data_IF_725714675330
#
_entry.id   IF_725714675330
#
_cell.length_a   1.000
_cell.length_b   1.000
_cell.length_c   1.000
_cell.angle_alpha   90.00
_cell.angle_beta   90.00
_cell.angle_gamma   90.00
#
_symmetry.space_group_name_H-M   'P 1'
#
loop_
_entity.id
_entity.type
_entity.pdbx_description
1 polymer ?
#
# COMPACT_ATOMS: atom_id res chain seq x y z
N UNK A 1 -5.66 10.61 -10.45
CA UNK A 1 -6.35 11.01 -11.89
C UNK A 1 -7.35 11.48 -12.00
N UNK A 2 -8.06 12.48 -12.17
CA UNK A 2 -9.39 13.10 -12.47
C UNK A 2 -9.87 12.21 -13.87
N UNK A 3 -11.18 11.06 -13.28
CA UNK A 3 -11.72 10.45 -14.34
C UNK A 3 -12.39 11.01 -14.97
N UNK A 4 -12.04 11.81 -16.26
CA UNK A 4 -12.97 12.72 -17.29
C UNK A 4 -14.22 11.52 -16.75
N UNK A 5 -15.22 11.88 -16.35
CA UNK A 5 -16.65 11.35 -16.25
C UNK A 5 -17.58 11.38 -17.65
N UNK A 6 -16.92 11.80 -18.53
CA UNK A 6 -17.39 11.72 -20.50
C UNK A 6 -16.91 10.27 -21.04
N UNK A 7 -15.87 9.51 -20.28
CA UNK A 7 -15.27 8.78 -20.90
C UNK A 7 -15.63 7.32 -20.08
N UNK A 8 -16.31 7.22 -19.19
CA UNK A 8 -16.34 6.00 -18.40
C UNK A 8 -17.96 6.34 -17.01
N UNK A 9 -19.15 6.42 -17.85
CA UNK A 9 -20.61 6.95 -17.21
C UNK A 9 -20.48 5.82 -15.61
N UNK A 10 -20.59 6.74 -14.57
CA UNK A 10 -20.38 6.03 -13.51
C UNK A 10 -22.16 5.52 -13.54
N UNK A 11 -22.62 4.24 -12.73
CA UNK A 11 -23.55 3.85 -13.44
C UNK A 11 -23.98 3.53 -11.56
N UNK A 12 -25.18 3.79 -10.69
CA UNK A 12 -25.50 3.74 -9.54
C UNK A 12 -26.53 2.03 -9.75
N UNK A 13 -26.24 1.21 -8.78
CA UNK A 13 -26.77 -0.16 -8.35
C UNK A 13 -27.22 0.11 -6.62
N UNK A 14 -28.10 -0.27 -6.73
CA UNK A 14 -28.62 -0.18 -5.07
C UNK A 14 -27.70 0.67 -4.35
N UNK A 15 -27.38 1.91 -5.03
CA UNK A 15 -26.62 3.10 -4.04
C UNK A 15 -25.24 3.02 -3.81
N UNK A 16 -24.73 1.76 -4.60
CA UNK A 16 -22.79 1.50 -5.15
C UNK A 16 -22.98 2.25 -6.38
N UNK A 17 -21.49 2.04 -6.53
CA UNK A 17 -21.28 3.09 -7.84
C UNK A 17 -20.51 1.76 -8.50
N UNK A 18 -20.45 1.92 -10.08
CA UNK A 18 -19.90 1.15 -10.86
C UNK A 18 -19.48 1.81 -12.22
N UNK A 19 -18.48 1.47 -12.91
CA UNK A 19 -18.04 1.50 -14.31
C UNK A 19 -18.11 0.07 -14.94
N UNK A 20 -18.06 0.44 -16.09
CA UNK A 20 -18.09 -0.94 -17.18
C UNK A 20 -15.90 -1.54 -16.95
N UNK A 21 -16.28 -2.46 -16.91
CA UNK A 21 -14.81 -3.24 -17.08
C UNK A 21 -14.26 -3.23 -18.44
N UNK A 22 -14.31 -1.94 -19.12
CA UNK A 22 -13.14 -2.15 -20.39
C UNK A 22 -12.21 -1.67 -20.80
N UNK A 23 -10.86 -1.89 -19.60
CA UNK A 23 -9.49 -1.75 -19.49
C UNK A 23 -9.33 -2.93 -19.61
N UNK A 24 -9.71 -4.24 -18.74
CA UNK A 24 -9.17 -5.28 -18.62
C UNK A 24 -9.98 -6.66 -19.16
N UNK A 25 -10.86 -5.96 -19.54
CA UNK A 25 -12.03 -7.63 -19.99
C UNK A 25 -12.88 -6.78 -21.83
N UNK A 26 -13.18 -7.37 -22.22
CA UNK A 26 -13.77 -7.42 -23.65
C UNK A 26 -15.53 -7.75 -23.54
N UNK A 27 -15.40 -8.49 -22.43
CA UNK A 27 -16.97 -9.04 -21.68
C UNK A 27 -17.79 -7.45 -21.30
N UNK A 28 -19.05 -7.70 -22.34
CA UNK A 28 -19.85 -6.24 -21.22
C UNK A 28 -20.73 -6.42 -20.19
N UNK A 29 -20.69 -7.90 -19.53
CA UNK A 29 -21.11 -7.75 -18.36
C UNK A 29 -20.36 -7.79 -17.24
N UNK A 30 -19.48 -7.08 -17.42
CA UNK A 30 -18.03 -6.92 -16.07
C UNK A 30 -18.21 -5.98 -15.52
N UNK A 31 -18.10 -5.25 -14.40
CA UNK A 31 -18.53 -4.04 -14.14
C UNK A 31 -17.10 -4.47 -12.86
N UNK A 32 -16.48 -2.80 -12.97
CA UNK A 32 -15.62 -2.62 -11.51
C UNK A 32 -16.33 -1.94 -10.51
N UNK A 33 -16.21 -1.72 -9.20
CA UNK A 33 -16.97 -1.00 -8.24
C UNK A 33 -15.90 -0.07 -7.48
N UNK A 34 -17.02 1.13 -7.66
CA UNK A 34 -15.76 2.42 -7.11
C UNK A 34 -15.48 2.16 -5.39
N UNK A 35 -14.43 2.41 -4.76
CA UNK A 35 -14.34 2.75 -3.28
C UNK A 35 -14.42 3.71 -2.95
N UNK A 36 -15.66 3.99 -2.61
CA UNK A 36 -16.08 5.28 -1.95
C UNK A 36 -16.88 5.34 -0.86
N UNK A 37 -18.06 6.68 -0.86
CA UNK A 37 -18.89 6.99 0.33
C UNK A 37 -19.81 6.06 0.42
N UNK A 38 -20.09 5.17 -0.13
CA UNK A 38 -21.35 4.47 -0.78
C UNK A 38 -21.28 3.54 0.36
N UNK A 39 -19.93 2.90 0.48
CA UNK A 39 -19.82 1.80 1.59
C UNK A 39 -19.74 2.35 2.71
N UNK A 40 -20.88 1.66 3.34
CA UNK A 40 -21.69 1.85 4.92
C UNK A 40 -21.01 0.88 5.95
N UNK A 41 -21.44 0.94 7.02
CA UNK A 41 -20.70 -0.19 7.78
C UNK A 41 -19.22 -0.51 8.73
N UNK A 42 -19.53 -0.74 9.07
CA UNK A 42 -17.89 -1.86 9.74
C UNK A 42 -17.50 -2.42 8.78
N UNK A 43 -18.24 -3.39 8.22
CA UNK A 43 -17.82 -4.58 7.26
C UNK A 43 -18.55 -4.29 6.25
N UNK A 44 -17.80 -3.99 5.14
CA UNK A 44 -18.27 -4.05 3.49
C UNK A 44 -17.87 -5.13 2.77
N UNK A 45 -19.40 -6.15 2.58
CA UNK A 45 -18.79 -7.38 1.25
C UNK A 45 -19.42 -6.52 0.12
N UNK A 46 -17.79 -6.98 -0.64
CA UNK A 46 -18.28 -6.73 -2.31
C UNK A 46 -18.88 -7.52 -2.66
N UNK A 47 -19.95 -7.05 -3.91
CA UNK A 47 -20.76 -8.02 -4.47
C UNK A 47 -20.18 -8.54 -5.63
N UNK A 48 -20.79 -10.04 -5.51
CA UNK A 48 -20.12 -11.05 -6.75
C UNK A 48 -20.94 -10.03 -7.87
N UNK A 49 -22.05 -10.55 -7.93
CA UNK A 49 -22.95 -10.14 -9.26
C UNK A 49 -24.17 -8.79 -8.64
N UNK A 50 -24.46 -8.27 -9.56
CA UNK A 50 -25.15 -7.38 -9.25
C UNK A 50 -25.94 -7.52 -10.40
N UNK A 51 -27.65 -7.11 -10.55
CA UNK A 51 -28.67 -6.74 -11.41
C UNK A 51 -28.85 -5.40 -12.01
N UNK A 52 -28.61 -4.82 -13.46
CA UNK A 52 -28.88 -3.75 -14.02
C UNK A 52 -29.63 -4.01 -15.21
N UNK A 53 -30.86 -3.39 -15.02
CA UNK A 53 -31.94 -3.24 -16.33
C UNK A 53 -32.19 -4.80 -16.78
N UNK A 54 -32.57 -5.67 -15.72
CA UNK A 54 -32.65 -7.09 -15.55
C UNK A 54 -31.54 -7.89 -16.56
N UNK A 55 -30.54 -7.45 -16.55
CA UNK A 55 -29.23 -8.15 -17.08
C UNK A 55 -28.72 -8.25 -15.76
N UNK A 56 -28.03 -9.51 -15.27
CA UNK A 56 -26.84 -9.98 -14.21
C UNK A 56 -25.41 -9.58 -14.64
N UNK A 57 -24.65 -8.55 -14.39
CA UNK A 57 -23.40 -8.35 -14.11
C UNK A 57 -22.52 -9.12 -13.12
N UNK A 58 -21.71 -9.60 -13.80
CA UNK A 58 -20.17 -10.31 -12.50
C UNK A 58 -19.57 -8.51 -11.98
N UNK A 59 -19.05 -8.92 -11.08
CA UNK A 59 -18.10 -7.44 -10.20
C UNK A 59 -16.21 -8.46 -10.26
N UNK A 60 -15.50 -7.80 -11.55
CA UNK A 60 -14.50 -8.62 -11.51
C UNK A 60 -13.36 -7.25 -11.10
N UNK A 61 -13.68 -6.02 -10.70
CA UNK A 61 -12.74 -5.22 -10.54
C UNK A 61 -12.91 -4.21 -9.09
N UNK A 62 -12.10 -3.60 -8.43
CA UNK A 62 -12.21 -2.33 -7.65
C UNK A 62 -11.58 -1.60 -7.87
N UNK A 63 -12.00 0.21 -7.81
CA UNK A 63 -10.85 1.33 -8.29
C UNK A 63 -11.60 2.49 -8.02
N UNK A 64 -10.20 3.44 -7.43
CA UNK A 64 -10.37 4.26 -6.84
C UNK A 64 -11.68 5.07 -6.96
N UNK A 65 -11.94 5.30 -6.09
CA UNK A 65 -12.88 7.02 -5.56
C UNK A 65 -12.85 7.59 -4.33
N UNK A 66 -13.51 7.64 -3.53
CA UNK A 66 -13.22 8.54 -2.61
C UNK A 66 -13.36 7.94 -1.35
N UNK A 67 -11.93 6.49 -1.08
CA UNK A 67 -11.68 5.96 -0.34
C UNK A 67 -11.21 6.84 0.77
N UNK A 68 -10.71 7.49 1.04
CA UNK A 68 -10.37 8.09 2.74
C UNK A 68 -11.06 8.83 2.84
N UNK A 69 -12.66 8.89 2.86
CA UNK A 69 -13.60 9.59 3.77
C UNK A 69 -13.71 8.21 4.37
N UNK A 70 -13.74 6.92 3.81
CA UNK A 70 -14.42 5.76 4.58
C UNK A 70 -13.41 5.53 6.18
N UNK A 71 -14.25 6.45 7.12
CA UNK A 71 -13.87 6.40 8.39
C UNK A 71 -14.20 5.01 9.63
N UNK A 72 -15.13 4.62 9.04
CA UNK A 72 -15.90 3.41 9.57
C UNK A 72 -15.44 1.90 9.61
N UNK A 73 -15.32 1.80 8.30
CA UNK A 73 -15.28 0.40 7.67
C UNK A 73 -13.65 -0.23 7.85
N UNK A 74 -13.87 -1.07 8.90
CA UNK A 74 -12.86 -2.04 9.51
C UNK A 74 -12.16 -3.46 8.64
N UNK A 75 -13.26 -4.47 8.13
CA UNK A 75 -13.31 -5.26 7.38
C UNK A 75 -13.50 -5.26 5.77
N UNK A 76 -12.88 -5.46 4.89
CA UNK A 76 -13.27 -5.77 3.33
C UNK A 76 -13.15 -7.56 3.11
N UNK A 77 -14.37 -7.83 2.40
CA UNK A 77 -14.69 -8.93 2.17
C UNK A 77 -14.94 -8.58 0.53
N UNK A 78 -13.75 -9.30 -0.01
CA UNK A 78 -13.52 -9.62 -1.72
C UNK A 78 -14.16 -10.85 -2.13
N UNK A 79 -15.12 -11.11 -2.95
CA UNK A 79 -15.59 -12.26 -3.56
C UNK A 79 -14.50 -12.61 -4.47
N UNK A 80 -14.24 -13.78 -5.30
CA UNK A 80 -13.50 -14.75 -6.02
C UNK A 80 -13.79 -13.86 -7.41
N UNK A 81 -15.00 -13.47 -7.10
CA UNK A 81 -15.11 -12.69 -8.72
C UNK A 81 -14.27 -12.10 -8.95
N UNK A 82 -13.79 -10.81 -7.92
CA UNK A 82 -12.84 -9.97 -8.58
C UNK A 82 -11.24 -10.49 -8.56
N UNK A 83 -10.47 -10.04 -9.92
CA UNK A 83 -9.68 -10.57 -10.87
C UNK A 83 -8.32 -8.99 -10.67
N UNK A 84 -8.92 -7.54 -10.18
CA UNK A 84 -8.37 -6.88 -10.53
C UNK A 84 -8.76 -5.73 -9.34
N UNK A 85 -7.59 -5.38 -8.61
CA UNK A 85 -7.82 -4.07 -7.47
C UNK A 85 -7.03 -2.92 -7.98
N UNK A 86 -7.81 -2.21 -8.41
CA UNK A 86 -6.68 -1.10 -9.35
C UNK A 86 -5.38 0.13 -8.60
N UNK A 87 -4.57 0.24 -9.72
CA UNK A 87 -4.15 1.28 -8.16
C UNK A 87 -4.82 2.37 -7.80
N UNK A 88 -4.45 2.25 -6.30
CA UNK A 88 -4.91 3.03 -5.81
C UNK A 88 -6.37 3.11 -4.76
N UNK A 89 -6.73 1.95 -5.76
CA UNK A 89 -8.60 1.80 -5.06
C UNK A 89 -8.72 2.22 -3.78
N UNK A 90 -8.01 1.55 -2.96
CA UNK A 90 -8.47 1.55 -1.42
C UNK A 90 -7.52 2.62 -0.47
N UNK A 91 -6.95 3.27 -1.20
CA UNK A 91 -5.74 4.05 -0.52
C UNK A 91 -6.53 4.35 0.65
N UNK A 92 -5.34 4.97 1.73
CA UNK A 92 -5.70 5.81 3.30
C UNK A 92 -6.58 5.39 3.43
N UNK A 93 -7.46 4.20 3.63
CA UNK A 93 -8.75 3.92 4.58
C UNK A 93 -7.98 3.37 6.16
N UNK A 94 -7.70 4.42 6.81
CA UNK A 94 -6.89 4.62 8.79
C UNK A 94 -8.02 3.49 9.28
N UNK A 95 -9.24 3.06 8.98
CA UNK A 95 -10.07 2.53 9.83
C UNK A 95 -9.83 0.83 9.60
N UNK A 96 -9.12 0.53 8.34
CA UNK A 96 -9.70 -0.71 7.78
C UNK A 96 -8.56 -1.60 8.58
N UNK A 97 -9.15 -3.03 8.99
CA UNK A 97 -8.49 -3.48 9.80
C UNK A 97 -8.26 -5.01 9.32
N UNK A 98 -9.56 -5.27 8.96
CA UNK A 98 -9.14 -7.10 7.85
C UNK A 98 -9.24 -7.05 6.48
N UNK A 99 -8.84 -7.41 5.81
CA UNK A 99 -8.80 -7.86 3.91
C UNK A 99 -8.58 -8.74 3.94
N UNK A 100 -9.20 -9.67 2.84
CA UNK A 100 -9.53 -10.55 2.23
C UNK A 100 -8.97 -10.38 0.56
N UNK A 101 -7.94 -10.98 0.08
CA UNK A 101 -7.68 -10.91 -1.59
C UNK A 101 -7.85 -12.10 -2.23
N UNK A 102 -8.84 -12.05 -3.41
CA UNK A 102 -8.69 -13.80 -3.34
C UNK A 102 -8.18 -14.49 -4.27
N UNK A 103 -7.98 -15.64 -4.60
CA UNK A 103 -7.47 -16.56 -5.57
C UNK A 103 -7.24 -15.66 -6.82
N UNK A 104 -6.33 -16.04 -6.90
CA UNK A 104 -6.22 -15.41 -8.68
C UNK A 104 -6.05 -13.54 -8.65
N UNK A 105 -6.20 -13.02 -8.02
CA UNK A 105 -6.49 -11.44 -7.86
C UNK A 105 -5.06 -10.70 -8.30
N UNK A 106 -4.82 -9.48 -8.79
CA UNK A 106 -3.67 -8.60 -8.91
C UNK A 106 -4.11 -7.44 -8.30
N UNK A 107 -3.82 -7.38 -7.77
CA UNK A 107 -3.30 -6.00 -6.87
C UNK A 107 -2.33 -5.14 -7.24
N UNK A 108 -2.77 -4.26 -7.59
CA UNK A 108 -2.08 -2.91 -8.38
C UNK A 108 -1.40 -1.53 -7.51
N UNK A 109 -0.57 -1.12 -8.43
CA UNK A 109 0.89 -0.10 -7.10
C UNK A 109 -0.53 0.56 -6.82
N UNK A 110 -0.22 0.85 -5.25
CA UNK A 110 -0.86 1.83 -4.14
C UNK A 110 -2.08 1.56 -3.86
N UNK A 111 -2.44 0.13 -4.02
CA UNK A 111 -4.12 -0.38 -3.84
C UNK A 111 -4.78 -0.25 -2.58
N UNK A 112 -3.77 -0.79 -1.62
CA UNK A 112 -3.53 -0.49 0.05
C UNK A 112 -2.71 0.26 0.76
N UNK A 113 -2.24 0.89 0.16
CA UNK A 113 -1.05 1.95 0.55
C UNK A 113 -1.80 2.67 1.58
N UNK A 114 -1.29 3.03 3.07
CA UNK A 114 -1.52 3.96 4.14
C UNK A 114 -2.80 3.32 4.71
N UNK A 115 -3.37 2.33 4.46
CA UNK A 115 -4.45 1.71 5.17
C UNK A 115 -4.02 0.84 6.11
N UNK A 116 -4.97 1.08 7.35
CA UNK A 116 -5.14 0.52 8.71
C UNK A 116 -4.88 -0.60 9.14
N UNK A 117 -4.57 -1.94 8.07
CA UNK A 117 -4.66 -3.05 7.56
C UNK A 117 -3.55 -3.89 8.75
N UNK A 118 -4.17 -4.83 9.75
CA UNK A 118 -3.11 -5.32 11.07
C UNK A 118 -3.42 -7.04 10.31
N UNK A 119 -4.64 -7.15 9.81
CA UNK A 119 -4.50 -8.65 9.11
C UNK A 119 -4.91 -8.68 7.36
N UNK A 120 -4.07 -9.64 7.50
CA UNK A 120 -3.90 -9.47 5.51
C UNK A 120 -3.72 -11.07 5.08
N UNK A 121 -5.13 -10.98 4.31
CA UNK A 121 -5.88 -12.74 4.06
C UNK A 121 -4.99 -12.60 2.57
N UNK A 122 -4.05 -13.37 1.84
CA UNK A 122 -3.71 -13.75 0.77
C UNK A 122 -4.38 -15.21 0.25
N UNK A 123 -4.76 -14.80 -0.89
CA UNK A 123 -5.26 -15.88 -1.64
C UNK A 123 -4.45 -16.63 -2.58
N UNK A 124 -4.36 -17.97 -3.30
CA UNK A 124 -3.59 -18.54 -4.20
C UNK A 124 -3.15 -17.95 -5.51
N UNK A 125 -2.14 -17.84 -6.02
CA UNK A 125 -1.85 -17.71 -7.33
C UNK A 125 -2.19 -15.88 -7.48
N UNK A 126 -2.05 -14.75 -5.98
CA UNK A 126 -1.90 -13.83 -6.49
C UNK A 126 -0.64 -13.10 -6.95
N UNK A 127 -1.75 -11.70 -7.44
CA UNK A 127 -0.26 -10.93 -8.26
C UNK A 127 -0.03 -9.52 -7.48
N UNK A 128 1.51 -9.51 -6.24
CA UNK A 128 1.45 -8.19 -5.82
C UNK A 128 2.06 -7.17 -6.77
N UNK A 129 2.13 -5.71 -6.94
CA UNK A 129 2.55 -4.90 -7.48
C UNK A 129 3.32 -3.93 -6.79
N UNK A 130 4.57 -3.10 -6.71
CA UNK A 130 4.92 -2.13 -5.92
C UNK A 130 3.95 -1.59 -5.42
N UNK A 131 4.33 -0.91 -4.00
CA UNK A 131 3.69 -0.45 -3.12
C UNK A 131 2.23 -0.62 -2.68
N UNK A 132 1.92 -1.82 -3.10
CA UNK A 132 0.57 -2.03 -2.92
C UNK A 132 0.12 -2.02 -1.61
N UNK A 133 0.84 -2.56 -0.47
CA UNK A 133 0.90 -2.71 0.96
C UNK A 133 1.62 -1.68 1.68
N UNK A 134 1.87 -0.84 0.37
CA UNK A 134 3.02 0.58 1.69
C UNK A 134 1.94 0.87 3.07
N UNK A 135 2.93 0.88 4.14
CA UNK A 135 2.74 1.65 5.22
C UNK A 135 1.10 0.79 6.01
N UNK A 136 1.31 -0.18 5.70
CA UNK A 136 0.00 -0.70 6.38
C UNK A 136 0.65 -1.24 8.39
N UNK A 137 -0.37 -2.07 8.89
CA UNK A 137 -0.05 -2.16 10.40
C UNK A 137 0.96 -3.89 10.33
N UNK A 138 0.36 -4.28 9.38
CA UNK A 138 0.33 -5.92 9.75
C UNK A 138 1.85 -6.14 10.25
N UNK A 139 1.92 -7.23 10.99
CA UNK A 139 3.60 -7.34 11.39
C UNK A 139 4.07 -8.84 11.03
N UNK A 140 3.43 -9.59 10.13
CA UNK A 140 3.39 -10.18 9.39
C UNK A 140 2.46 -10.93 8.83
N UNK A 141 2.55 -11.09 7.56
CA UNK A 141 1.72 -12.11 6.56
C UNK A 141 2.01 -13.06 6.29
N UNK A 142 0.95 -14.20 5.97
CA UNK A 142 0.68 -15.68 5.30
C UNK A 142 1.06 -15.35 3.78
N UNK A 143 1.96 -15.38 3.77
CA UNK A 143 2.77 -15.75 1.99
C UNK A 143 2.21 -16.65 0.88
N UNK A 144 1.40 -17.53 0.48
CA UNK A 144 1.08 -18.29 -0.47
C UNK A 144 2.33 -18.70 -1.41
N UNK A 145 2.88 -19.97 -1.52
CA UNK A 145 4.30 -20.30 -2.39
C UNK A 145 3.95 -19.67 -4.06
N UNK A 146 2.68 -19.29 -4.08
CA UNK A 146 2.24 -19.48 -5.87
C UNK A 146 2.06 -17.84 -6.12
N UNK A 147 2.29 -17.05 -4.82
CA UNK A 147 2.35 -15.53 -4.78
C UNK A 147 3.51 -15.11 -6.16
N UNK A 148 3.18 -14.19 -6.96
CA UNK A 148 3.88 -13.43 -7.31
C UNK A 148 3.86 -12.27 -6.91
N UNK A 149 5.28 -11.74 -7.75
CA UNK A 149 5.27 -10.07 -7.56
C UNK A 149 5.85 -9.09 -8.55
N UNK A 150 5.82 -7.95 -8.94
CA UNK A 150 6.75 -7.41 -9.36
C UNK A 150 7.26 -5.45 -9.30
N UNK A 151 8.56 -5.21 -9.75
CA UNK A 151 8.70 -3.80 -9.11
C UNK A 151 8.48 -3.21 -10.97
N UNK A 152 8.34 -2.31 -10.76
CA UNK A 152 8.04 -0.76 -11.94
C UNK A 152 9.16 -0.45 -12.21
N UNK A 153 10.18 -0.67 -13.34
CA UNK A 153 11.50 -0.19 -13.79
C UNK A 153 11.38 1.38 -13.78
N UNK A 154 12.13 2.33 -13.43
CA UNK A 154 12.61 3.60 -13.41
C UNK A 154 11.70 4.03 -15.24
N UNK A 155 11.56 3.25 -16.01
CA UNK A 155 11.36 3.86 -17.14
C UNK A 155 9.75 3.52 -17.66
N UNK A 156 9.19 2.82 -17.02
CA UNK A 156 7.84 2.94 -16.73
C UNK A 156 6.50 4.01 -16.15
N UNK A 157 7.24 5.02 -15.90
CA UNK A 157 6.65 6.75 -15.25
C UNK A 157 6.38 7.30 -16.43
N UNK A 158 7.51 7.16 -17.51
CA UNK A 158 7.10 8.56 -18.91
C UNK A 158 5.88 8.02 -19.86
N UNK A 159 5.43 6.87 -20.22
CA UNK A 159 4.10 6.70 -21.08
C UNK A 159 3.42 5.66 -20.46
N UNK A 160 2.44 5.84 -19.95
CA UNK A 160 1.61 5.70 -19.21
C UNK A 160 0.69 4.28 -20.00
N UNK A 161 1.02 4.36 -21.64
CA UNK A 161 0.38 3.67 -22.74
C UNK A 161 0.70 2.59 -22.42
N UNK A 162 2.18 2.52 -22.27
CA UNK A 162 2.94 0.57 -22.88
C UNK A 162 3.08 -0.04 -21.32
N UNK A 163 2.42 -0.74 -21.07
CA UNK A 163 2.93 -2.18 -20.13
C UNK A 163 3.63 -2.69 -20.96
N UNK A 164 4.80 -2.87 -20.42
CA UNK A 164 5.77 -3.40 -20.46
C UNK A 164 5.50 -4.99 -20.37
N UNK A 165 5.46 -6.15 -21.32
CA UNK A 165 5.61 -7.13 -21.49
C UNK A 165 6.60 -8.05 -20.42
N UNK A 166 7.90 -7.51 -20.47
CA UNK A 166 8.87 -7.61 -20.18
C UNK A 166 9.58 -7.35 -18.56
N UNK A 167 8.69 -6.71 -18.03
CA UNK A 167 8.63 -6.60 -16.27
C UNK A 167 8.48 -8.37 -16.06
N UNK A 168 8.87 -9.27 -15.42
CA UNK A 168 9.28 -10.77 -15.24
C UNK A 168 8.48 -10.33 -14.25
N UNK A 169 7.31 -11.27 -13.94
CA UNK A 169 6.94 -11.68 -12.41
C UNK A 169 7.37 -12.64 -11.55
N UNK A 170 8.26 -12.40 -10.89
CA UNK A 170 9.13 -13.01 -9.81
C UNK A 170 7.99 -13.87 -8.98
N UNK A 171 8.53 -14.78 -8.78
CA UNK A 171 7.60 -16.04 -7.18
C UNK A 171 8.38 -15.12 -6.22
N UNK A 172 7.76 -15.57 -4.90
CA UNK A 172 8.35 -15.12 -3.71
C UNK A 172 9.28 -16.37 -3.28
N UNK A 173 10.33 -16.01 -2.86
CA UNK A 173 11.25 -17.19 -2.52
C UNK A 173 11.99 -16.56 -1.31
N UNK A 174 12.55 -17.45 -0.46
CA UNK A 174 13.54 -16.95 1.07
C UNK A 174 14.35 -16.06 0.50
N UNK A 175 14.71 -15.78 -0.75
CA UNK A 175 16.12 -15.75 -1.62
C UNK A 175 16.17 -13.58 -1.81
N UNK A 176 14.56 -13.99 -2.49
CA UNK A 176 14.42 -12.39 -2.61
C UNK A 176 13.13 -11.73 -1.21
N UNK A 177 12.67 -12.56 -0.16
CA UNK A 177 11.93 -12.11 0.56
C UNK A 177 12.35 -10.58 1.31
N UNK A 178 13.69 -10.52 1.26
CA UNK A 178 13.81 -8.95 1.60
C UNK A 178 13.20 -7.75 0.65
N UNK A 179 13.67 -8.28 -0.79
CA UNK A 179 13.20 -7.49 -1.80
C UNK A 179 11.83 -7.26 -1.63
N UNK A 180 11.05 -8.62 -1.74
CA UNK A 180 9.43 -8.42 -2.08
C UNK A 180 9.33 -7.78 -0.61
N UNK A 181 9.16 -8.14 0.39
CA UNK A 181 9.20 -7.29 1.39
C UNK A 181 9.18 -5.98 1.17
N UNK A 182 10.68 -5.36 1.05
CA UNK A 182 10.58 -3.60 0.56
C UNK A 182 10.19 -3.13 -0.60
N UNK A 183 9.35 -3.83 -1.87
CA UNK A 183 8.68 -3.20 -2.68
C UNK A 183 7.40 -3.36 -2.70
N UNK A 184 6.74 -4.51 -1.80
CA UNK A 184 5.36 -4.55 -2.23
C UNK A 184 4.81 -4.09 -0.59
N UNK A 185 5.52 -4.01 0.71
CA UNK A 185 5.18 -3.33 2.26
C UNK A 185 6.03 -2.50 2.52
N UNK A 186 6.68 -1.62 1.79
CA UNK A 186 7.50 -0.38 2.16
C UNK A 186 6.74 0.47 2.81
N UNK A 187 7.69 0.54 3.98
CA UNK A 187 6.93 1.25 5.30
C UNK A 187 6.06 1.18 6.31
N UNK A 188 5.46 -0.31 6.26
CA UNK A 188 4.97 -1.04 6.86
C UNK A 188 5.57 -1.68 8.36
N UNK A 189 4.81 -1.76 9.38
CA UNK A 189 5.98 -2.39 10.07
C UNK A 189 6.76 -3.90 10.03
N UNK A 190 6.05 -4.63 9.09
CA UNK A 190 6.89 -5.96 8.49
C UNK A 190 7.90 -5.54 8.08
N UNK A 191 8.04 -4.56 6.98
CA UNK A 191 9.61 -4.08 6.71
C UNK A 191 10.31 -3.48 7.84
N UNK A 192 9.79 -2.96 8.54
CA UNK A 192 10.73 -2.54 9.70
C UNK A 192 11.38 -3.07 10.34
N UNK A 193 10.48 -4.59 10.89
CA UNK A 193 10.51 -5.77 11.51
C UNK A 193 11.91 -6.46 10.78
N UNK A 194 11.58 -6.72 9.25
CA UNK A 194 12.72 -7.09 8.68
C UNK A 194 13.65 -6.32 8.72
N UNK A 195 13.56 -5.05 8.25
CA UNK A 195 14.87 -4.43 8.87
C UNK A 195 15.77 -4.58 9.75
N UNK A 196 15.22 -4.68 10.82
CA UNK A 196 15.49 -4.41 12.22
C UNK A 196 16.55 -6.43 12.32
N UNK A 197 15.61 -7.15 11.54
CA UNK A 197 16.61 -8.59 11.91
C UNK A 197 17.53 -8.83 10.58
N UNK A 198 17.56 -8.05 9.62
CA UNK A 198 18.80 -7.74 9.00
C UNK A 198 20.19 -7.14 9.51
N UNK A 199 19.53 -5.96 9.91
CA UNK A 199 20.69 -5.42 10.77
C UNK A 199 21.05 -5.72 12.72
N UNK A 200 19.95 -6.73 13.26
CA UNK A 200 20.58 -7.42 13.77
C UNK A 200 21.79 -8.56 13.26
N UNK A 201 21.80 -9.28 12.03
CA UNK A 201 22.42 -9.85 11.60
C UNK A 201 23.84 -9.22 10.86
N UNK A 202 24.17 -8.22 11.10
CA UNK A 202 25.25 -7.15 11.18
C UNK A 202 25.46 -6.57 9.18
N UNK A 203 23.84 -6.51 8.68
CA UNK A 203 23.98 -5.47 7.73
C UNK A 203 23.76 -4.24 8.24
N UNK A 204 24.45 -3.24 7.89
CA UNK A 204 24.80 -2.04 8.04
C UNK A 204 24.28 -0.95 6.52
N UNK A 205 23.28 -1.33 6.02
CA UNK A 205 22.51 -0.57 5.25
C UNK A 205 21.28 -0.67 5.37
N UNK A 206 20.64 -2.10 6.13
CA UNK A 206 19.35 -2.42 7.37
C UNK A 206 19.60 -1.44 8.13
N UNK A 207 20.37 -1.35 8.87
CA UNK A 207 20.69 -0.92 9.89
C UNK A 207 20.36 0.82 10.10
N UNK A 208 21.18 1.89 9.15
CA UNK A 208 20.87 3.10 8.45
C UNK A 208 19.64 3.39 7.99
N UNK A 209 18.91 2.16 7.29
CA UNK A 209 17.56 2.41 6.70
C UNK A 209 16.81 2.25 7.95
N UNK A 210 16.78 1.46 8.68
CA UNK A 210 15.92 1.36 9.53
C UNK A 210 15.99 2.86 10.59
N UNK A 211 16.90 3.39 10.73
CA UNK A 211 17.16 4.16 12.33
C UNK A 211 16.83 5.73 10.67
N UNK A 212 16.89 5.89 9.53
CA UNK A 212 16.58 6.82 9.06
C UNK A 212 14.94 6.80 9.06
N UNK A 213 14.55 5.76 8.70
CA UNK A 213 12.84 5.54 8.83
C UNK A 213 12.20 6.48 9.38
N UNK A 214 12.86 5.26 11.18
CA UNK A 214 12.14 5.94 12.31
C UNK A 214 12.33 7.68 12.98
N UNK A 215 13.75 7.83 12.78
CA UNK A 215 13.92 9.41 12.87
C UNK A 215 12.94 10.25 11.81
N UNK A 216 12.63 9.95 10.52
CA UNK A 216 11.99 10.47 9.87
C UNK A 216 10.66 10.71 10.56
N UNK A 217 9.70 9.36 11.06
CA UNK A 217 8.86 9.93 11.44
C UNK A 217 8.60 10.23 12.65
N UNK A 218 9.56 10.38 13.81
CA UNK A 218 9.66 11.31 15.07
C UNK A 218 9.85 12.57 14.48
N UNK A 219 10.70 13.04 13.57
CA UNK A 219 10.42 13.96 12.77
C UNK A 219 9.15 14.69 12.79
N UNK A 220 8.56 14.09 11.45
CA UNK A 220 7.66 14.53 10.92
C UNK A 220 5.93 14.91 12.20
N UNK A 221 6.32 13.15 12.96
CA UNK A 221 5.21 13.59 14.21
C UNK A 221 5.38 14.82 15.16
N UNK A 222 6.76 15.47 15.37
CA UNK A 222 7.53 16.14 15.82
C UNK A 222 6.85 17.93 15.21
N UNK A 223 7.33 18.18 14.35
CA UNK A 223 6.88 19.02 13.12
C UNK A 223 5.43 20.00 13.21
N UNK A 224 4.75 18.33 13.33
CA UNK A 224 3.16 18.63 13.07
C UNK A 224 2.41 18.53 14.06
N UNK A 225 2.88 19.37 15.06
CA UNK A 225 2.15 19.64 16.45
C UNK A 225 0.77 19.52 16.44
N UNK A 226 -0.18 19.64 15.25
CA UNK A 226 -1.45 19.53 15.04
C UNK A 226 -2.00 17.72 14.45
N UNK A 227 -2.24 17.13 15.08
CA UNK A 227 -2.35 15.75 14.89
C UNK A 227 -3.15 15.52 13.76
N UNK A 228 -3.91 16.57 13.07
CA UNK A 228 -4.84 16.56 11.94
C UNK A 228 -3.97 16.68 10.85
N UNK A 229 -2.53 17.32 10.20
CA UNK A 229 -2.10 17.27 8.79
C UNK A 229 -1.16 16.12 8.62
N UNK A 230 -0.65 15.24 9.77
CA UNK A 230 0.43 13.97 9.71
C UNK A 230 -0.26 12.60 10.41
N UNK A 231 -0.76 11.18 10.15
CA UNK A 231 -1.09 10.19 10.77
C UNK A 231 -0.09 9.63 10.09
N UNK A 232 0.86 9.14 10.80
CA UNK A 232 1.71 7.73 10.33
C UNK A 232 1.15 7.09 10.16
N UNK A 233 1.57 5.74 9.52
CA UNK A 233 0.77 4.25 9.39
C UNK A 233 0.74 3.74 10.64
N UNK A 234 1.49 3.99 11.20
CA UNK A 234 1.66 3.55 12.48
C UNK A 234 2.91 4.25 13.61
N UNK A 235 2.67 4.43 15.09
CA UNK A 235 3.43 5.39 15.57
C UNK A 235 5.16 4.39 16.03
N UNK A 236 5.86 5.39 16.02
CA UNK A 236 7.55 4.66 16.44
C UNK A 236 7.63 3.95 17.15
N UNK A 237 6.54 4.18 18.45
CA UNK A 237 6.81 3.35 19.28
C UNK A 237 6.70 2.07 19.96
N UNK A 238 5.49 1.67 18.64
CA UNK A 238 5.08 0.01 18.19
C UNK A 238 6.04 -0.57 17.81
N UNK A 239 7.41 0.31 17.42
CA UNK A 239 8.58 -0.79 16.84
C UNK A 239 9.95 -0.39 18.21
N UNK A 240 10.09 0.82 18.53
CA UNK A 240 10.89 1.23 19.69
C UNK A 240 10.64 0.22 21.02
N UNK A 241 9.52 -0.47 21.20
CA UNK A 241 9.36 -0.91 22.56
C UNK A 241 10.03 -2.06 22.55
N UNK A 242 10.25 -2.94 21.14
CA UNK A 242 11.11 -4.07 20.83
C UNK A 242 12.77 -3.68 20.75
N UNK A 243 13.48 -2.95 20.90
CA UNK A 243 14.26 -2.36 20.54
C UNK A 243 15.20 -2.57 22.10
N UNK A 244 16.39 -2.96 21.96
CA UNK A 244 17.33 -2.75 23.36
C UNK A 244 18.05 -1.82 23.52
N UNK A 245 18.98 -1.21 24.36
CA UNK A 245 19.08 0.28 24.37
C UNK A 245 20.60 0.78 23.45
N UNK A 246 21.28 -0.77 22.68
CA UNK A 246 22.26 -0.37 21.84
C UNK A 246 21.72 -0.36 20.34
N UNK A 247 20.35 -0.94 20.21
CA UNK A 247 19.69 -0.62 19.10
C UNK A 247 18.61 0.88 18.81
N UNK A 248 18.31 1.39 19.91
CA UNK A 248 17.95 2.63 20.27
C UNK A 248 19.24 3.61 19.66
N UNK A 249 20.30 3.33 20.14
CA UNK A 249 21.31 4.15 20.12
C UNK A 249 21.80 4.38 18.43
N UNK A 250 21.28 3.86 17.89
CA UNK A 250 21.50 3.52 16.15
C UNK A 250 20.71 4.72 15.70
N UNK A 251 19.67 4.88 16.19
CA UNK A 251 18.73 5.93 15.67
C UNK A 251 19.25 7.55 16.17
N UNK A 252 19.34 7.62 17.31
CA UNK A 252 20.49 8.70 18.54
C UNK A 252 21.51 8.56 17.52
N UNK A 253 22.88 7.80 17.14
CA UNK A 253 23.80 8.48 16.38
C UNK A 253 23.74 8.48 14.69
N UNK A 254 22.78 7.93 14.40
CA UNK A 254 22.44 8.93 12.89
C UNK A 254 21.76 10.67 13.13
N UNK A 255 20.52 10.94 13.86
CA UNK A 255 20.43 12.15 14.38
C UNK A 255 21.31 13.08 14.61
N UNK A 256 22.46 12.44 15.68
CA UNK A 256 23.68 13.59 15.45
C UNK A 256 24.68 13.63 14.16
N UNK A 257 24.42 12.55 13.57
CA UNK A 257 25.16 12.91 11.91
C UNK A 257 24.37 13.70 11.01
N UNK A 258 23.32 13.64 11.14
CA UNK A 258 22.04 14.29 10.03
C UNK A 258 22.61 15.67 10.88
N UNK A 259 22.74 16.08 12.04
CA UNK A 259 22.38 17.74 12.72
C UNK A 259 23.94 18.01 12.26
N UNK A 260 25.23 17.10 12.35
CA UNK A 260 26.32 17.87 11.93
C UNK A 260 26.41 17.88 10.59
N UNK A 261 25.96 16.93 9.69
CA UNK A 261 25.92 17.44 8.32
C UNK A 261 25.41 19.03 7.80
N UNK A 262 24.10 19.37 8.43
CA UNK A 262 23.39 20.49 8.57
C UNK A 262 23.82 21.51 8.87
N UNK A 263 24.92 21.48 10.00
CA UNK A 263 25.73 22.40 10.45
C UNK A 263 27.00 22.70 9.79
N UNK A 264 27.68 21.69 9.26
CA UNK A 264 28.61 22.34 8.21
C UNK A 264 28.37 22.67 6.54
N UNK A 265 27.10 22.07 6.25
CA UNK A 265 26.52 22.83 4.98
C UNK A 265 26.26 24.36 5.54
N UNK A 266 25.80 24.81 6.63
CA UNK A 266 25.45 26.03 6.86
C UNK A 266 26.37 26.80 7.32
N UNK A 267 27.50 26.78 7.67
CA UNK A 267 28.38 27.64 7.60
C UNK A 267 29.58 27.41 6.43
N UNK A 268 29.17 26.62 5.09
CA UNK A 268 29.60 27.28 3.82
C UNK A 268 28.83 28.55 3.48
N UNK A 269 27.70 28.72 3.23
CA UNK A 269 27.27 29.76 2.81
C UNK A 269 27.44 31.18 3.43
N UNK A 270 27.72 31.32 4.83
CA UNK A 270 28.72 32.67 5.17
C UNK A 270 29.67 32.63 4.47
N UNK A 271 30.61 32.49 3.21
CA UNK A 271 31.57 32.98 2.84
C UNK A 271 31.41 34.05 2.31
N UNK A 272 31.98 35.07 2.48
CA UNK A 272 31.67 36.96 1.91
C UNK A 272 32.11 36.39 0.40
N UNK A 273 31.31 36.86 -0.66
CA UNK A 273 32.01 37.12 -1.83
C UNK A 273 32.43 38.73 -1.87
#
# INVERSE_FOLDING_TARGET
>A
MDYDSNTFPVITINGLHYIKSVIVSDNPYELTLLCDTSWEGEVFEVPATVVYQGKEYTVTGIDVGQSTQLKTLRELRIPPTVRHIFPEACVGIKSLRKVNIPDHCRVYSGAFAECGIEELILGENVILEEDCFEGIRAKQVNIPDTTKWRMFGPEDYEDVEYYDPHNELLPVSADNMPDFIAVVFYKSIWYYMELLKCARNGDEWAKREFASGISSMNFMISITQNESLYKPPFYPDEILCLLDENEKHWISQFEENQERIMNMNSSEDDLPF
#
